data_IF_368908618970
#
_entry.id   IF_368908618970
#
_cell.length_a   1.000
_cell.length_b   1.000
_cell.length_c   1.000
_cell.angle_alpha   90.00
_cell.angle_beta   90.00
_cell.angle_gamma   90.00
#
_symmetry.space_group_name_H-M   'P 1'
#
loop_
_entity.id
_entity.type
_entity.pdbx_description
1 polymer ?
#
# COMPACT_ATOMS: atom_id res chain seq x y z
N UNK A 1 11.66 36.92 -39.96
CA UNK A 1 12.75 36.74 -39.47
C UNK A 1 12.84 36.48 -37.79
N UNK A 2 12.19 37.20 -37.03
CA UNK A 2 11.91 36.44 -35.56
C UNK A 2 10.76 35.30 -35.76
N UNK A 3 9.60 35.93 -36.59
CA UNK A 3 8.35 35.00 -36.06
C UNK A 3 9.06 33.42 -37.06
N UNK A 4 10.00 33.01 -37.34
CA UNK A 4 10.54 31.93 -38.74
C UNK A 4 11.34 31.38 -37.46
N UNK A 5 12.02 31.92 -36.57
CA UNK A 5 13.27 31.57 -34.74
C UNK A 5 12.66 30.81 -34.08
N UNK A 6 11.32 31.91 -34.21
CA UNK A 6 10.34 31.15 -32.55
C UNK A 6 9.73 30.07 -32.96
N UNK A 7 9.24 30.18 -34.63
CA UNK A 7 8.88 28.54 -34.78
C UNK A 7 9.72 27.51 -34.71
N UNK A 8 11.18 27.52 -35.24
CA UNK A 8 11.69 26.63 -35.15
C UNK A 8 12.31 26.74 -33.57
N UNK A 9 12.28 27.15 -32.64
CA UNK A 9 12.68 27.39 -31.43
C UNK A 9 11.72 26.51 -31.05
N UNK A 10 10.39 26.59 -30.88
CA UNK A 10 9.45 25.73 -30.45
C UNK A 10 9.63 24.30 -30.74
N UNK A 11 9.72 24.58 -32.21
CA UNK A 11 9.69 22.49 -32.70
C UNK A 11 11.14 22.05 -32.09
N UNK A 12 11.99 22.81 -31.87
CA UNK A 12 13.78 22.10 -31.07
C UNK A 12 12.87 21.57 -29.46
N UNK A 13 11.98 22.48 -28.94
CA UNK A 13 11.32 22.51 -27.78
C UNK A 13 10.99 21.07 -27.31
N UNK A 14 9.90 21.40 -28.47
CA UNK A 14 8.97 20.11 -28.28
C UNK A 14 9.35 18.94 -28.36
N UNK A 15 10.79 18.72 -29.47
CA UNK A 15 11.48 18.15 -29.59
C UNK A 15 12.59 17.00 -28.51
N UNK A 16 12.48 18.21 -27.46
CA UNK A 16 13.81 18.07 -26.36
C UNK A 16 12.66 17.46 -25.12
N UNK A 17 11.03 18.12 -25.25
CA UNK A 17 10.20 17.57 -23.97
C UNK A 17 9.61 16.07 -24.46
N UNK A 18 9.70 15.58 -25.44
CA UNK A 18 9.32 14.44 -26.58
C UNK A 18 10.31 13.58 -26.23
N UNK A 19 11.71 13.56 -26.25
CA UNK A 19 12.77 12.92 -25.63
C UNK A 19 12.87 12.93 -24.11
N UNK A 20 12.88 13.82 -23.61
CA UNK A 20 12.81 13.61 -22.04
C UNK A 20 11.49 12.68 -21.79
N UNK A 21 10.63 12.72 -22.39
CA UNK A 21 9.53 12.10 -22.13
C UNK A 21 9.29 10.45 -22.13
N UNK A 22 10.50 10.23 -23.38
CA UNK A 22 10.65 8.54 -23.78
C UNK A 22 11.96 8.42 -22.60
N UNK A 23 12.71 8.90 -21.82
CA UNK A 23 13.20 8.96 -20.75
C UNK A 23 12.84 8.14 -19.87
N UNK A 24 11.74 9.06 -19.69
CA UNK A 24 10.90 8.73 -17.92
C UNK A 24 10.08 7.78 -18.63
N UNK A 25 9.83 7.52 -19.29
CA UNK A 25 8.44 6.36 -19.67
C UNK A 25 9.13 4.86 -20.12
N UNK A 26 10.35 4.92 -20.18
CA UNK A 26 10.94 3.71 -20.34
C UNK A 26 10.50 2.93 -19.06
N UNK A 27 11.26 1.36 -19.77
CA UNK A 27 10.89 0.47 -18.58
C UNK A 27 11.77 0.70 -17.26
N UNK A 28 13.12 0.58 -17.78
CA UNK A 28 14.09 1.13 -16.83
C UNK A 28 14.07 2.16 -15.73
N UNK A 29 13.35 2.65 -16.29
CA UNK A 29 12.74 4.20 -15.25
C UNK A 29 11.71 3.81 -14.37
N UNK A 30 10.82 2.96 -14.64
CA UNK A 30 9.93 2.70 -14.50
C UNK A 30 9.98 1.98 -13.11
N UNK A 31 11.12 1.00 -13.39
CA UNK A 31 11.78 -0.33 -12.61
C UNK A 31 12.57 0.49 -11.54
N UNK A 32 13.17 1.14 -11.83
CA UNK A 32 14.43 2.42 -10.70
C UNK A 32 13.07 2.83 -10.14
N UNK A 33 11.91 4.07 -10.79
CA UNK A 33 10.97 4.36 -9.76
C UNK A 33 10.26 3.33 -8.96
N UNK A 34 10.13 1.97 -8.88
CA UNK A 34 9.35 1.13 -8.31
C UNK A 34 10.14 0.59 -7.12
N UNK A 35 11.54 0.48 -7.46
CA UNK A 35 12.45 -0.19 -6.37
C UNK A 35 13.01 1.28 -5.57
N UNK A 36 12.68 2.02 -5.83
CA UNK A 36 13.05 3.48 -4.64
C UNK A 36 12.12 3.52 -4.13
N UNK A 37 11.14 4.21 -4.88
CA UNK A 37 9.95 4.62 -4.26
C UNK A 37 9.00 3.12 -4.13
N UNK A 38 9.02 2.40 -3.41
CA UNK A 38 8.14 1.03 -3.54
C UNK A 38 6.95 1.99 -3.09
N UNK A 39 5.52 2.07 -3.16
CA UNK A 39 4.72 2.28 -2.44
C UNK A 39 3.81 1.74 -1.65
N UNK A 40 4.01 0.18 -2.52
CA UNK A 40 3.15 -0.88 -0.88
C UNK A 40 4.42 -0.70 0.33
N UNK A 41 6.12 -0.70 0.21
CA UNK A 41 6.79 -0.94 1.33
C UNK A 41 6.72 0.31 2.64
N UNK A 42 5.74 1.55 1.84
CA UNK A 42 5.68 2.52 2.41
C UNK A 42 4.28 2.39 3.51
N UNK A 43 3.46 1.44 2.65
CA UNK A 43 2.18 1.02 3.36
C UNK A 43 2.36 -0.18 4.40
N UNK A 44 3.44 -0.85 4.14
CA UNK A 44 3.74 -2.06 4.86
C UNK A 44 4.44 -2.09 5.88
N UNK A 45 4.66 -0.69 6.38
CA UNK A 45 5.60 -0.26 7.46
C UNK A 45 4.54 0.33 8.28
N UNK A 46 3.30 1.08 8.03
CA UNK A 46 2.27 0.95 9.24
C UNK A 46 1.31 -0.37 9.81
N UNK A 47 1.44 -1.34 9.09
CA UNK A 47 0.93 -2.67 9.12
C UNK A 47 1.38 -3.24 9.40
N UNK A 48 2.94 -3.30 9.69
CA UNK A 48 3.98 -4.16 10.69
C UNK A 48 3.99 -3.12 11.98
N UNK A 49 3.90 -1.92 11.94
CA UNK A 49 3.64 -0.91 13.13
C UNK A 49 2.57 -1.74 14.26
N UNK A 50 1.05 -1.53 13.73
CA UNK A 50 0.48 -1.73 14.72
C UNK A 50 0.05 -3.61 14.79
N UNK A 51 0.97 -4.81 14.23
CA UNK A 51 0.98 -5.89 14.51
C UNK A 51 1.66 -5.62 15.69
N UNK A 52 2.88 -5.34 15.96
CA UNK A 52 3.48 -5.40 16.84
C UNK A 52 3.57 -5.16 18.30
N UNK A 53 2.57 -3.80 18.22
CA UNK A 53 1.77 -2.81 19.62
C UNK A 53 1.08 -3.63 19.80
N UNK A 54 0.20 -4.80 19.01
CA UNK A 54 -1.46 -5.71 19.49
C UNK A 54 -0.56 -6.65 20.02
N UNK A 55 0.64 -7.10 19.64
CA UNK A 55 1.14 -8.70 19.86
C UNK A 55 1.77 -8.18 21.77
N UNK A 56 2.44 -6.94 21.84
CA UNK A 56 2.43 -6.64 23.31
C UNK A 56 1.66 -6.06 24.14
N UNK A 57 0.63 -6.01 23.57
CA UNK A 57 -0.75 -5.63 24.72
C UNK A 57 -1.48 -6.98 24.81
N UNK A 58 -1.55 -7.43 23.85
CA UNK A 58 -1.96 -9.26 24.18
C UNK A 58 -1.32 -9.62 25.29
N UNK A 59 -0.10 -9.96 25.42
CA UNK A 59 0.84 -10.49 26.32
C UNK A 59 0.87 -9.51 27.78
N UNK A 60 0.58 -8.05 27.73
CA UNK A 60 0.52 -7.76 29.11
C UNK A 60 -1.17 -7.63 29.32
N UNK A 61 -2.10 -8.15 28.43
CA UNK A 61 -3.25 -8.26 29.21
C UNK A 61 -3.36 -9.91 29.72
N UNK A 62 -3.04 -10.66 28.97
CA UNK A 62 -2.70 -11.84 29.57
C UNK A 62 -1.85 -12.15 30.97
N UNK A 63 -0.72 -11.39 30.55
CA UNK A 63 -0.01 -11.68 32.23
C UNK A 63 -0.47 -10.76 33.26
N UNK A 64 -1.57 -10.00 33.58
CA UNK A 64 -2.17 -8.96 34.15
C UNK A 64 -3.47 -9.84 34.38
N UNK A 65 -4.41 -10.90 33.37
CA UNK A 65 -5.61 -11.65 33.74
C UNK A 65 -5.34 -12.70 34.48
N UNK A 66 -3.94 -13.00 34.41
CA UNK A 66 -3.33 -14.21 35.72
C UNK A 66 -3.15 -13.70 36.47
N UNK A 67 -2.52 -12.34 36.84
CA UNK A 67 -2.25 -12.28 38.34
C UNK A 67 -3.56 -11.70 38.92
N UNK A 68 -4.29 -11.45 38.23
CA UNK A 68 -5.03 -10.63 39.24
C UNK A 68 -6.77 -11.61 38.79
N UNK A 69 -6.35 -12.99 38.31
CA UNK A 69 -7.45 -13.81 38.12
C UNK A 69 -8.55 -13.38 37.56
N UNK A 70 -8.67 -12.45 36.41
CA UNK A 70 -10.15 -11.99 35.97
C UNK A 70 -10.37 -11.77 34.37
N UNK A 71 -11.09 -13.38 34.07
CA UNK A 71 -11.34 -13.84 33.08
C UNK A 71 -12.27 -12.74 31.78
N UNK A 72 -12.21 -11.86 32.25
CA UNK A 72 -12.65 -10.73 31.26
C UNK A 72 -11.54 -9.93 30.50
N UNK A 73 -10.58 -9.54 31.34
CA UNK A 73 -9.34 -9.07 30.69
C UNK A 73 -8.66 -10.27 30.04
N UNK A 74 -8.61 -11.56 30.48
CA UNK A 74 -8.07 -12.97 29.61
C UNK A 74 -8.48 -12.84 27.85
N UNK A 75 -10.07 -12.55 27.97
CA UNK A 75 -11.14 -12.73 27.12
C UNK A 75 -10.18 -11.62 26.34
N UNK A 76 -10.34 -10.07 26.58
CA UNK A 76 -10.13 -9.63 25.74
C UNK A 76 -8.38 -9.11 25.34
N UNK A 77 -7.35 -10.14 26.07
CA UNK A 77 -6.41 -10.26 25.33
C UNK A 77 -6.49 -11.17 24.13
N UNK A 78 -7.65 -12.29 24.67
CA UNK A 78 -7.75 -13.04 23.28
C UNK A 78 -8.32 -12.41 21.84
N UNK A 79 -9.13 -11.77 21.93
CA UNK A 79 -9.75 -10.90 21.40
C UNK A 79 -8.51 -9.78 20.27
N UNK A 80 -7.79 -9.25 21.35
CA UNK A 80 -6.68 -8.11 20.41
C UNK A 80 -5.86 -8.57 19.72
N UNK A 81 -5.64 -9.98 19.98
CA UNK A 81 -4.49 -11.24 19.45
C UNK A 81 -5.20 -11.74 17.88
N UNK A 82 -6.70 -11.93 18.20
CA UNK A 82 -7.63 -12.56 17.05
C UNK A 82 -7.91 -11.52 16.27
N UNK A 83 -8.01 -10.14 16.37
CA UNK A 83 -8.61 -9.17 15.36
C UNK A 83 -8.39 -9.28 14.36
N UNK A 84 -6.76 -9.54 13.84
CA UNK A 84 -6.29 -9.72 12.85
C UNK A 84 -6.63 -10.31 11.86
N UNK A 85 -7.55 -11.54 12.04
CA UNK A 85 -7.93 -12.33 11.36
C UNK A 85 -9.52 -11.47 10.39
N UNK A 86 -9.87 -10.65 11.39
CA UNK A 86 -10.97 -9.88 11.49
C UNK A 86 -10.70 -9.23 9.52
N UNK A 87 -9.06 -8.14 9.38
CA UNK A 87 -8.72 -8.08 8.34
C UNK A 87 -8.30 -8.68 7.66
N UNK A 88 -7.77 -9.96 7.33
CA UNK A 88 -7.55 -11.12 6.87
C UNK A 88 -8.76 -11.73 5.85
N UNK A 89 -9.82 -11.92 6.63
CA UNK A 89 -11.35 -12.01 5.93
C UNK A 89 -11.91 -10.69 5.37
N UNK A 90 -11.79 -9.56 6.02
CA UNK A 90 -11.78 -8.54 4.82
C UNK A 90 -11.24 -8.54 3.62
N UNK A 91 -10.18 -8.62 3.66
CA UNK A 91 -9.55 -8.55 2.55
C UNK A 91 -9.70 -10.00 1.54
N UNK A 92 -9.66 -10.88 2.08
CA UNK A 92 -10.49 -12.09 1.15
C UNK A 92 -12.11 -11.70 0.81
N UNK A 93 -13.00 -11.20 1.32
CA UNK A 93 -14.23 -10.97 0.86
C UNK A 93 -14.21 -9.44 0.09
N UNK A 94 -13.05 -8.66 -0.23
CA UNK A 94 -12.94 -7.64 -1.03
C UNK A 94 -12.27 -8.04 -2.14
N UNK A 95 -11.45 -9.09 -2.14
CA UNK A 95 -10.89 -9.75 -3.27
C UNK A 95 -12.05 -10.74 -4.02
N UNK A 96 -12.85 -11.23 -3.57
CA UNK A 96 -13.75 -12.10 -4.08
C UNK A 96 -14.66 -11.08 -4.97
N UNK A 97 -15.23 -9.79 -4.25
CA UNK A 97 -15.69 -8.56 -4.41
C UNK A 97 -15.41 -8.30 -6.11
N UNK A 98 -14.36 -8.26 -5.78
CA UNK A 98 -13.77 -7.47 -6.70
C UNK A 98 -13.53 -8.59 -8.30
N UNK A 99 -13.15 -9.83 -7.99
CA UNK A 99 -13.25 -10.88 -9.38
C UNK A 99 -14.62 -11.01 -9.34
N UNK A 100 -15.61 -11.04 -8.76
CA UNK A 100 -17.12 -11.04 -9.30
C UNK A 100 -17.27 -10.00 -10.47
N UNK A 101 -16.83 -8.99 -10.03
CA UNK A 101 -17.23 -7.89 -10.77
C UNK A 101 -16.61 -7.40 -11.96
N UNK A 102 -15.27 -8.34 -12.04
CA UNK A 102 -14.59 -8.31 -13.32
C UNK A 102 -15.36 -9.64 -14.32
N UNK A 103 -15.97 -10.71 -13.64
CA UNK A 103 -16.50 -11.13 -14.39
C UNK A 103 -17.90 -10.69 -14.89
N UNK A 104 -18.59 -9.91 -14.01
CA UNK A 104 -19.67 -9.33 -14.90
C UNK A 104 -19.22 -8.27 -15.67
N UNK A 105 -18.07 -7.42 -15.70
CA UNK A 105 -17.53 -6.59 -16.79
C UNK A 105 -16.89 -7.37 -17.93
N UNK A 106 -16.93 -8.57 -17.98
CA UNK A 106 -16.51 -9.47 -18.99
C UNK A 106 -17.71 -9.66 -19.81
N UNK A 107 -18.50 -9.92 -19.40
CA UNK A 107 -20.21 -10.84 -20.13
C UNK A 107 -20.50 -9.68 -20.82
#
# INVERSE_FOLDING_TARGET
KEWEERQKARQTEMEAVSKALAILSGDDAHDLFTRTFNPAALVQEASRAHSARREQASKLLSAVARRLHNPRLANLAYKIKLDAFARVKKAIDDMVAQLLKEKEDEI
#
